data_IF_734419729652
#
_entry.id   IF_734419729652
#
_cell.length_a   1.000
_cell.length_b   1.000
_cell.length_c   1.000
_cell.angle_alpha   90.00
_cell.angle_beta   90.00
_cell.angle_gamma   90.00
#
_symmetry.space_group_name_H-M   'P 1'
#
loop_
_entity.id
_entity.type
_entity.pdbx_description
1 polymer ?
#
# COMPACT_ATOMS: atom_id res chain seq x y z
N UNK A 1 15.53 11.68 12.56
CA UNK A 1 15.78 11.17 10.85
C UNK A 1 15.05 11.09 10.04
N UNK A 2 15.92 10.58 9.11
CA UNK A 2 15.36 10.98 7.57
C UNK A 2 15.39 8.91 7.00
N UNK A 3 14.67 8.71 6.79
CA UNK A 3 14.07 7.62 6.18
C UNK A 3 13.73 7.23 5.22
N UNK A 4 14.45 6.83 4.11
CA UNK A 4 13.73 6.03 2.59
C UNK A 4 13.27 4.78 2.78
N UNK A 5 11.68 4.67 2.45
CA UNK A 5 11.34 3.13 2.34
C UNK A 5 10.71 3.44 0.76
N UNK A 6 11.27 1.84 0.19
CA UNK A 6 10.80 1.33 -0.99
C UNK A 6 9.91 0.22 -0.76
N UNK A 7 9.16 -0.13 -1.36
CA UNK A 7 8.10 -1.60 -1.67
C UNK A 7 6.70 -0.93 -1.85
N UNK A 8 6.26 -2.02 -1.43
CA UNK A 8 4.80 -2.23 -1.84
C UNK A 8 3.65 -1.49 -0.63
N UNK A 9 2.71 -0.65 -1.33
CA UNK A 9 1.42 -0.55 -0.96
C UNK A 9 0.48 -1.12 -1.69
N UNK A 10 -0.54 -1.40 -0.68
CA UNK A 10 -1.64 -2.55 -1.36
C UNK A 10 -3.21 -2.48 -0.14
N UNK A 11 -4.12 -2.67 -0.39
CA UNK A 11 -5.28 -3.11 0.14
C UNK A 11 -5.63 -4.46 0.20
N UNK A 12 -5.78 -5.06 1.82
CA UNK A 12 -5.78 -6.26 2.28
C UNK A 12 -7.60 -6.17 2.04
N UNK A 13 -8.41 -6.89 1.26
CA UNK A 13 -9.40 -7.16 0.94
C UNK A 13 -10.45 -8.78 1.65
N UNK A 14 -10.84 -8.04 2.58
CA UNK A 14 -11.52 -9.21 3.46
C UNK A 14 -13.07 -8.96 2.64
N UNK A 15 -13.98 -9.95 3.26
CA UNK A 15 -15.34 -10.05 2.77
C UNK A 15 -16.21 -8.56 2.55
N UNK A 16 -15.98 -8.25 4.38
CA UNK A 16 -16.75 -7.00 4.84
C UNK A 16 -15.71 -6.07 5.03
N UNK A 17 -14.87 -5.38 4.50
CA UNK A 17 -13.31 -4.69 4.52
C UNK A 17 -12.84 -4.37 3.60
N UNK A 18 -12.08 -3.51 3.39
CA UNK A 18 -10.55 -3.34 3.07
C UNK A 18 -9.69 -2.31 3.70
N UNK A 19 -8.08 -2.72 3.88
CA UNK A 19 -7.47 -2.14 4.91
C UNK A 19 -6.28 -1.59 4.11
N UNK A 20 -5.68 -0.41 4.09
CA UNK A 20 -4.69 -0.08 3.49
C UNK A 20 -3.17 -0.73 4.17
N UNK A 21 -2.43 -1.48 3.55
CA UNK A 21 -1.43 -2.19 4.31
C UNK A 21 0.27 -2.11 2.97
N UNK A 22 0.81 -3.35 3.27
CA UNK A 22 1.80 -3.85 3.04
C UNK A 22 3.00 -3.73 3.96
N UNK A 23 3.66 -4.59 4.08
CA UNK A 23 4.91 -4.68 4.81
C UNK A 23 5.70 -2.94 5.14
N UNK A 24 6.29 -2.79 3.80
CA UNK A 24 6.79 -1.10 3.40
C UNK A 24 5.98 -0.09 3.98
N UNK A 25 4.61 0.14 3.42
CA UNK A 25 4.05 1.11 3.83
C UNK A 25 3.78 0.76 5.69
N UNK A 26 3.46 0.00 5.83
CA UNK A 26 3.23 -0.06 7.21
C UNK A 26 4.65 0.46 8.55
N UNK A 27 5.48 0.18 7.48
CA UNK A 27 7.03 0.86 8.25
C UNK A 27 6.51 2.41 8.04
N UNK A 28 6.59 2.78 6.49
CA UNK A 28 6.77 3.92 6.56
C UNK A 28 5.80 5.10 7.14
N UNK A 29 4.31 4.21 7.62
CA UNK A 29 3.43 5.30 8.72
C UNK A 29 3.24 5.05 9.74
N UNK A 30 4.08 3.91 10.17
CA UNK A 30 4.97 3.83 11.82
C UNK A 30 5.68 4.84 12.09
N UNK A 31 6.45 5.06 11.34
CA UNK A 31 8.02 5.67 11.10
C UNK A 31 7.80 7.23 11.24
N UNK A 32 6.85 7.68 10.41
CA UNK A 32 6.43 8.83 10.74
C UNK A 32 5.63 9.29 11.31
N UNK A 33 4.55 8.11 11.76
CA UNK A 33 4.05 8.46 13.82
C UNK A 33 4.89 9.00 14.39
N UNK A 34 6.07 8.22 14.15
CA UNK A 34 7.26 8.80 15.92
C UNK A 34 8.21 9.93 15.07
N UNK A 35 7.27 11.02 14.25
CA UNK A 35 8.10 12.29 14.15
C UNK A 35 9.04 12.04 12.94
N UNK A 36 9.74 10.85 12.11
CA UNK A 36 10.89 11.33 11.53
C UNK A 36 10.28 11.49 9.90
N UNK A 37 11.01 12.23 9.38
CA UNK A 37 11.15 12.39 7.74
C UNK A 37 11.16 11.20 6.87
N UNK A 38 10.17 10.85 6.47
CA UNK A 38 10.23 9.54 5.54
C UNK A 38 9.66 9.98 4.25
N UNK A 39 10.43 8.92 3.56
CA UNK A 39 10.35 9.24 1.76
C UNK A 39 10.13 7.99 1.58
N UNK A 40 8.48 8.13 1.34
CA UNK A 40 8.01 6.21 0.40
C UNK A 40 8.11 6.27 -0.77
N UNK A 41 9.09 5.39 -1.47
CA UNK A 41 8.84 5.02 -2.95
C UNK A 41 7.85 3.83 -3.08
N UNK A 42 6.97 4.05 -4.04
CA UNK A 42 6.18 2.54 -4.58
C UNK A 42 5.24 3.23 -5.36
N UNK A 43 4.48 2.40 -5.88
CA UNK A 43 3.66 3.06 -6.96
C UNK A 43 2.20 2.76 -6.88
N UNK A 44 0.90 2.95 -7.04
CA UNK A 44 -0.90 2.82 -7.37
C UNK A 44 -0.96 2.84 -8.48
N UNK A 45 -2.20 2.42 -8.73
CA UNK A 45 -2.87 2.30 -10.09
C UNK A 45 -3.41 3.63 -10.58
N UNK A 46 -3.47 3.77 -11.07
CA UNK A 46 -4.62 5.28 -12.34
C UNK A 46 -6.44 4.61 -11.53
N UNK A 47 -6.23 4.23 -10.33
CA UNK A 47 -7.69 3.77 -10.52
C UNK A 47 -8.14 4.38 -8.80
N UNK A 48 -9.91 3.77 -8.55
CA UNK A 48 -10.15 4.27 -6.87
C UNK A 48 -9.45 3.80 -6.16
N UNK A 49 -8.68 2.72 -6.00
CA UNK A 49 -8.42 2.42 -4.75
C UNK A 49 -7.03 2.99 -4.46
N UNK A 50 -6.13 3.20 -6.01
CA UNK A 50 -5.12 3.86 -6.36
C UNK A 50 -5.20 5.68 -5.39
N UNK A 51 -6.35 6.46 -5.73
CA UNK A 51 -6.79 7.62 -5.40
C UNK A 51 -7.29 7.43 -3.47
N UNK A 52 -7.62 6.11 -3.28
CA UNK A 52 -8.30 6.15 -1.72
C UNK A 52 -6.94 6.19 -0.98
N UNK A 53 -5.73 5.52 -1.61
CA UNK A 53 -4.25 5.14 -0.68
C UNK A 53 -4.04 6.27 -0.73
N UNK A 54 -3.94 7.47 -2.02
CA UNK A 54 -3.01 8.54 -1.78
C UNK A 54 -3.71 9.59 -0.81
N UNK A 55 -4.97 9.16 -0.66
CA UNK A 55 -5.05 10.46 0.19
C UNK A 55 -5.43 9.67 1.40
N UNK A 56 -5.56 8.73 1.64
CA UNK A 56 -5.01 7.97 3.15
C UNK A 56 -3.63 8.01 3.82
N UNK A 57 -2.68 8.51 2.60
CA UNK A 57 -1.22 8.87 3.11
C UNK A 57 -1.27 9.69 3.04
N UNK A 58 -1.80 10.98 2.54
CA UNK A 58 -1.89 12.45 2.86
C UNK A 58 -2.95 12.69 4.61
N UNK A 59 -3.60 11.97 5.03
CA UNK A 59 -4.52 11.81 6.44
C UNK A 59 -3.46 11.42 7.67
N UNK A 60 -2.21 10.52 7.06
CA UNK A 60 -1.19 9.93 8.11
C UNK A 60 -0.26 10.92 8.05
N UNK A 61 -0.54 12.06 7.38
CA UNK A 61 1.20 13.27 6.94
C UNK A 61 2.03 12.25 6.58
N UNK A 62 1.87 11.41 5.93
CA UNK A 62 3.24 10.70 4.82
C UNK A 62 3.15 11.50 3.27
N UNK A 63 4.49 11.99 2.79
CA UNK A 63 4.26 12.65 1.63
C UNK A 63 4.29 11.96 0.58
N UNK A 64 3.33 12.00 -0.75
CA UNK A 64 3.06 11.28 -1.43
C UNK A 64 4.07 11.16 -3.04
N UNK A 65 4.79 12.41 -2.87
CA UNK A 65 5.36 12.81 -4.11
C UNK A 65 6.50 11.82 -4.72
N UNK A 66 6.95 10.68 -4.05
CA UNK A 66 7.39 9.44 -4.67
C UNK A 66 6.73 8.38 -4.59
N UNK A 67 5.71 8.36 -4.59
CA UNK A 67 4.38 7.40 -5.15
C UNK A 67 3.60 7.78 -6.57
N UNK A 68 4.26 6.72 -7.34
CA UNK A 68 4.17 6.99 -8.86
C UNK A 68 2.78 6.16 -8.77
N UNK A 69 1.84 6.72 -10.00
CA UNK A 69 0.67 6.43 -10.27
C UNK A 69 0.57 5.71 -11.87
N UNK A 70 0.48 4.63 -11.81
CA UNK A 70 0.65 4.03 -12.80
C UNK A 70 -0.25 3.77 -14.04
N UNK A 71 -0.58 3.56 -15.28
CA UNK A 71 -1.58 3.36 -16.04
C UNK A 71 -1.62 1.98 -16.42
N UNK A 72 -2.84 1.49 -16.37
CA UNK A 72 -2.66 0.30 -17.22
C UNK A 72 -2.25 -0.84 -15.94
N UNK A 73 -2.15 -0.48 -14.65
CA UNK A 73 -1.79 -1.75 -14.10
C UNK A 73 -2.44 -1.42 -12.83
N UNK A 74 -3.12 -2.09 -12.23
CA UNK A 74 -4.20 -2.10 -10.26
C UNK A 74 -3.27 -1.88 -9.28
N UNK A 75 -3.67 -1.08 -8.44
CA UNK A 75 -3.26 -0.90 -7.38
C UNK A 75 -3.39 -2.26 -6.57
N UNK A 76 -2.14 -2.73 -5.80
CA UNK A 76 -1.78 -3.17 -5.27
C UNK A 76 -3.38 -4.18 -4.24
N UNK A 77 -3.51 -5.29 -4.49
CA UNK A 77 -4.62 -5.86 -3.53
C UNK A 77 -4.23 -7.27 -2.99
N UNK A 78 -4.16 -7.96 -2.11
CA UNK A 78 -4.56 -9.18 -1.17
C UNK A 78 -5.87 -9.33 -0.59
N UNK A 79 -6.03 -10.57 -1.43
CA UNK A 79 -7.54 -10.97 -0.78
C UNK A 79 -7.15 -11.91 0.35
N UNK A 80 -8.33 -11.48 1.33
CA UNK A 80 -7.70 -12.25 2.59
C UNK A 80 -9.26 -13.26 3.07
N UNK A 81 -9.30 -14.33 3.15
CA UNK A 81 -10.52 -15.35 3.28
C UNK A 81 -9.84 -16.23 4.30
N UNK A 82 -10.85 -16.95 4.83
CA UNK A 82 -11.05 -18.10 5.90
C UNK A 82 -11.27 -19.54 5.31
N UNK A 83 -10.58 -20.40 5.50
CA UNK A 83 -10.23 -21.25 4.82
C UNK A 83 -11.69 -22.51 5.76
N UNK A 84 -11.52 -23.92 5.39
CA UNK A 84 -12.37 -24.71 5.72
C UNK A 84 -12.47 -24.71 7.16
N UNK A 85 -11.10 -24.36 7.99
CA UNK A 85 -10.53 -24.82 9.15
C UNK A 85 -10.99 -23.66 10.12
N UNK A 86 -11.20 -22.49 9.73
CA UNK A 86 -11.25 -21.32 10.07
C UNK A 86 -9.96 -20.36 10.02
N UNK A 87 -8.77 -20.72 9.40
CA UNK A 87 -7.48 -20.24 9.40
C UNK A 87 -7.51 -19.47 8.34
N UNK A 88 -7.14 -18.02 8.54
CA UNK A 88 -6.81 -17.38 7.47
C UNK A 88 -6.09 -17.68 6.12
N UNK A 89 -6.42 -17.30 5.58
CA UNK A 89 -5.69 -17.76 4.00
C UNK A 89 -5.56 -16.57 3.21
N UNK A 90 -5.00 -16.45 1.62
CA UNK A 90 -4.41 -15.22 1.00
C UNK A 90 -4.17 -15.44 -0.19
N UNK A 91 -4.82 -14.61 -1.17
CA UNK A 91 -3.93 -14.43 -2.53
C UNK A 91 -3.63 -13.03 -2.83
N UNK A 92 -1.84 -12.98 -3.09
CA UNK A 92 -1.41 -11.64 -3.61
C UNK A 92 -1.84 -12.12 -5.15
N UNK A 93 -2.20 -10.54 -5.67
CA UNK A 93 -2.57 -10.24 -6.85
C UNK A 93 -1.58 -9.83 -7.82
N UNK A 94 -0.50 -10.36 -8.68
CA UNK A 94 0.36 -9.40 -9.17
C UNK A 94 0.22 -10.16 -10.70
N UNK A 95 0.28 -9.20 -11.52
CA UNK A 95 1.20 -8.13 -11.44
C UNK A 95 0.62 -7.13 -10.90
N UNK A 96 0.98 -6.04 -9.62
CA UNK A 96 0.55 -4.47 -9.61
C UNK A 96 1.26 -3.78 -9.61
N UNK A 97 0.47 -2.38 -9.35
CA UNK A 97 1.29 -1.19 -9.66
C UNK A 97 2.71 -1.48 -9.07
N UNK A 98 2.62 -1.60 -7.89
CA UNK A 98 3.82 -1.70 -6.75
C UNK A 98 4.81 -2.13 -7.81
N UNK A 99 4.91 -3.14 -8.47
CA UNK A 99 5.80 -3.82 -9.37
C UNK A 99 6.76 -2.89 -9.78
N UNK A 100 5.85 -1.51 -10.36
CA UNK A 100 6.91 -0.74 -11.22
C UNK A 100 6.83 0.10 -10.39
N UNK A 101 7.72 1.02 -8.99
CA UNK A 101 7.94 1.74 -8.52
C UNK A 101 9.26 1.95 -8.59
N UNK A 102 9.61 3.03 -8.86
CA UNK A 102 10.83 3.76 -9.50
C UNK A 102 10.90 4.61 -8.63
N UNK A 103 12.37 5.39 -8.58
CA UNK A 103 12.68 6.80 -8.05
C UNK A 103 12.66 7.61 -9.06
#
# INVERSE_FOLDING_TARGET
>A
MRIAAIGEILWDVFADAERLGGAVFNLAAHARRLGHEVYFISAVGDDVRGRAALKRMRELDLATRFVRVVAGRPTGTVSVWLDSDGQPDFTIHRPAAYDFAAL
#
